data_IF_934937210337
#
_entry.id   IF_934937210337
#
_cell.length_a   1.000
_cell.length_b   1.000
_cell.length_c   1.000
_cell.angle_alpha   90.00
_cell.angle_beta   90.00
_cell.angle_gamma   90.00
#
_symmetry.space_group_name_H-M   'P 1'
#
loop_
_entity.id
_entity.type
_entity.pdbx_description
1 polymer ?
#
# COMPACT_ATOMS: atom_id res chain seq x y z
N UNK A 1 -1.32 -15.70 2.82
CA UNK A 1 -1.79 -14.54 1.73
C UNK A 1 -1.03 -13.21 1.89
N UNK A 2 -0.19 -13.04 0.64
CA UNK A 2 0.96 -11.40 0.77
C UNK A 2 -0.32 -10.47 0.59
N UNK A 3 0.23 -9.40 0.85
CA UNK A 3 -0.17 -8.33 0.49
C UNK A 3 0.47 -7.61 -0.52
N UNK A 4 -0.08 -7.25 -2.11
CA UNK A 4 0.50 -6.57 -2.98
C UNK A 4 0.54 -5.17 -2.81
N UNK A 5 1.61 -4.92 -2.96
CA UNK A 5 1.71 -2.84 -2.69
C UNK A 5 1.97 -2.57 -4.59
N UNK A 6 0.65 -1.64 -4.69
CA UNK A 6 1.01 -1.47 -5.79
C UNK A 6 1.76 0.43 -5.61
N UNK A 7 3.21 0.62 -5.89
CA UNK A 7 3.55 2.01 -5.40
C UNK A 7 3.62 2.61 -7.16
N UNK A 8 2.26 3.77 -6.97
CA UNK A 8 2.24 4.67 -8.39
C UNK A 8 2.78 5.99 -8.68
N UNK A 9 4.00 6.25 -9.00
CA UNK A 9 4.54 7.60 -9.19
C UNK A 9 4.30 8.10 -10.75
N UNK A 10 3.15 8.98 -10.49
CA UNK A 10 2.64 9.22 -11.87
C UNK A 10 2.63 8.73 -13.89
N UNK A 11 4.09 8.26 -14.31
CA UNK A 11 4.65 7.76 -15.08
C UNK A 11 5.00 6.60 -15.19
N UNK A 12 5.09 5.97 -13.33
CA UNK A 12 5.45 4.70 -13.40
C UNK A 12 4.88 4.11 -12.25
N UNK A 13 4.38 2.47 -12.63
CA UNK A 13 3.93 1.56 -11.31
C UNK A 13 4.96 0.45 -11.04
N UNK A 14 5.47 0.55 -9.92
CA UNK A 14 5.93 -0.43 -8.88
C UNK A 14 5.15 -1.35 -8.02
N UNK A 15 5.00 -2.88 -8.23
CA UNK A 15 4.21 -3.90 -7.53
C UNK A 15 5.90 -4.43 -6.93
N UNK A 16 5.63 -4.24 -5.21
CA UNK A 16 6.47 -5.09 -4.35
C UNK A 16 5.36 -5.94 -3.47
N UNK A 17 5.69 -6.73 -2.95
CA UNK A 17 5.07 -7.50 -2.30
C UNK A 17 5.73 -7.40 -0.42
N UNK A 18 4.67 -7.02 0.47
CA UNK A 18 5.12 -6.53 1.68
C UNK A 18 4.86 -7.75 3.04
N UNK A 19 6.23 -7.87 3.69
CA UNK A 19 6.58 -8.52 4.82
C UNK A 19 5.29 -8.53 5.51
N UNK A 20 4.92 -9.62 6.69
CA UNK A 20 3.90 -9.55 7.42
C UNK A 20 4.01 -8.20 8.46
N UNK A 21 5.05 -7.86 8.66
CA UNK A 21 5.75 -6.76 9.96
C UNK A 21 5.13 -5.50 9.31
N UNK A 22 4.79 -5.46 7.90
CA UNK A 22 4.77 -4.39 6.82
C UNK A 22 3.51 -4.29 7.09
N UNK A 23 2.59 -5.33 6.82
CA UNK A 23 1.42 -6.00 6.81
C UNK A 23 0.56 -5.11 8.24
N UNK A 24 1.09 -5.76 8.97
CA UNK A 24 0.26 -5.01 10.31
C UNK A 24 0.14 -3.47 10.63
N UNK A 25 0.92 -2.82 9.99
CA UNK A 25 1.05 -1.18 9.57
C UNK A 25 -0.11 -0.89 8.72
N UNK A 26 0.02 -1.42 7.89
CA UNK A 26 -0.94 -0.68 6.75
C UNK A 26 -2.53 -0.96 7.36
N UNK A 27 -3.21 -2.08 7.97
CA UNK A 27 -4.17 -2.55 8.97
C UNK A 27 -4.69 -1.55 9.38
N UNK A 28 -6.35 -0.99 9.34
CA UNK A 28 -6.51 -0.31 9.95
C UNK A 28 -6.74 1.72 9.49
N UNK A 29 -5.84 1.77 8.15
CA UNK A 29 -5.84 2.90 7.49
C UNK A 29 -6.90 3.15 6.92
N UNK A 30 -7.13 4.20 6.30
CA UNK A 30 -8.80 4.46 5.17
C UNK A 30 -7.86 5.14 4.12
N UNK A 31 -8.97 4.86 2.96
CA UNK A 31 -8.80 5.43 1.87
C UNK A 31 -8.28 6.63 1.63
N UNK A 32 -7.42 7.37 1.45
CA UNK A 32 -7.57 8.92 1.67
C UNK A 32 -6.34 9.29 2.36
N UNK A 33 -5.73 8.25 3.45
CA UNK A 33 -4.65 8.46 4.78
C UNK A 33 -3.67 8.27 4.02
N UNK A 34 -2.47 9.34 4.76
CA UNK A 34 -1.03 9.03 4.26
C UNK A 34 -0.03 8.75 5.36
N UNK A 35 0.95 7.86 4.90
CA UNK A 35 1.63 7.14 5.57
C UNK A 35 3.11 7.34 5.26
N UNK A 36 4.33 7.10 6.02
CA UNK A 36 5.41 7.09 5.53
C UNK A 36 5.83 6.06 4.86
N UNK A 37 6.27 5.90 3.72
CA UNK A 37 7.29 4.81 3.00
C UNK A 37 8.01 4.03 3.63
N UNK A 38 8.24 4.62 4.52
CA UNK A 38 9.57 3.66 5.52
C UNK A 38 8.87 2.39 6.26
N UNK A 39 7.52 2.37 6.08
CA UNK A 39 6.87 1.22 6.55
C UNK A 39 6.78 0.13 5.26
N UNK A 40 7.09 0.76 3.95
CA UNK A 40 7.19 -0.58 3.30
C UNK A 40 8.54 -0.61 2.73
N UNK A 41 9.25 0.14 3.60
CA UNK A 41 10.73 0.19 2.75
C UNK A 41 11.61 1.26 1.78
N UNK A 42 10.29 1.73 1.48
CA UNK A 42 10.88 4.06 0.82
C UNK A 42 11.20 4.71 1.77
N UNK A 43 12.11 4.64 2.93
CA UNK A 43 12.04 5.56 3.56
C UNK A 43 12.52 6.59 2.41
N UNK A 44 11.90 8.26 3.07
CA UNK A 44 11.86 9.34 2.78
C UNK A 44 10.86 9.92 1.79
N UNK A 45 10.08 8.98 1.79
CA UNK A 45 8.69 8.90 0.42
C UNK A 45 7.46 8.88 1.40
N UNK A 46 6.62 10.03 1.56
CA UNK A 46 5.34 9.49 1.89
C UNK A 46 4.03 9.40 1.04
N UNK A 47 3.61 8.26 1.18
CA UNK A 47 2.24 7.58 0.39
C UNK A 47 1.07 7.93 0.72
N UNK A 48 0.20 7.72 -0.16
CA UNK A 48 -1.13 8.24 0.00
C UNK A 48 -1.50 6.49 -0.29
N UNK A 49 -2.89 6.50 0.70
CA UNK A 49 -3.97 4.78 -0.06
C UNK A 49 -4.53 5.65 -0.65
N UNK A 50 -4.77 5.34 -2.25
CA UNK A 50 -5.90 5.74 -3.19
C UNK A 50 -6.63 4.51 -3.48
N UNK A 51 -6.03 3.27 -2.92
CA UNK A 51 -7.51 2.40 -3.19
C UNK A 51 -6.84 1.13 -2.79
N UNK A 52 -7.54 -0.01 -3.10
CA UNK A 52 -7.27 -1.64 -2.80
C UNK A 52 -7.88 -2.84 -3.48
N UNK A 53 -7.66 -3.70 -3.91
CA UNK A 53 -8.69 -4.72 -4.10
C UNK A 53 -8.57 -6.03 -3.02
N UNK A 54 -9.90 -6.78 -2.96
CA UNK A 54 -9.90 -7.83 -2.05
C UNK A 54 -9.70 -9.10 -3.00
N UNK A 55 -8.91 -10.15 -2.24
CA UNK A 55 -9.40 -11.61 -2.88
C UNK A 55 -9.71 -11.85 -4.04
N UNK A 56 -11.52 -11.54 -3.56
CA UNK A 56 -12.47 -11.74 -4.54
C UNK A 56 -12.30 -10.86 -6.16
N UNK A 57 -11.62 -9.66 -5.88
CA UNK A 57 -11.75 -8.66 -7.16
C UNK A 57 -12.40 -7.80 -6.61
N UNK A 58 -13.00 -7.54 -5.20
CA UNK A 58 -13.99 -6.21 -5.72
C UNK A 58 -12.64 -5.31 -5.06
N UNK A 59 -13.06 -3.83 -5.52
CA UNK A 59 -12.37 -2.75 -5.58
C UNK A 59 -13.07 -2.20 -4.23
N UNK A 60 -11.96 -1.42 -3.14
CA UNK A 60 -12.28 -0.47 -2.33
C UNK A 60 -13.00 0.78 -2.82
N UNK A 61 -14.08 0.90 -1.67
CA UNK A 61 -14.78 2.31 -2.42
C UNK A 61 -14.72 3.67 -1.07
#
# INVERSE_FOLDING_TARGET
>A
MTFKIVISDKEKSIQMEADPSQERKLIGLAIGDEFEGSIIGLKGYKLKITGGSDKDGFPMR
#
